data_IF_013691217768
#
_entry.id   IF_013691217768
#
_cell.length_a   1.000
_cell.length_b   1.000
_cell.length_c   1.000
_cell.angle_alpha   90.00
_cell.angle_beta   90.00
_cell.angle_gamma   90.00
#
_symmetry.space_group_name_H-M   'P 1'
#
loop_
_entity.id
_entity.type
_entity.pdbx_description
1 polymer ?
#
# COMPACT_ATOMS: atom_id res chain seq x y z
N UNK A 1 -10.70 -70.86 51.95
CA UNK A 1 -11.27 -70.14 50.67
C UNK A 1 -11.31 -68.85 50.74
N UNK A 2 -10.64 -67.75 50.16
CA UNK A 2 -10.75 -66.60 50.15
C UNK A 2 -10.18 -65.63 48.65
N UNK A 3 -9.79 -66.07 47.79
CA UNK A 3 -8.72 -65.65 47.05
C UNK A 3 -9.55 -64.94 45.53
N UNK A 4 -10.82 -65.22 45.66
CA UNK A 4 -11.71 -64.64 44.49
C UNK A 4 -12.32 -63.31 45.26
N UNK A 5 -12.38 -62.52 45.90
CA UNK A 5 -13.04 -60.90 46.01
C UNK A 5 -11.99 -60.32 45.93
N UNK A 6 -10.83 -60.98 46.30
CA UNK A 6 -9.29 -59.77 46.10
C UNK A 6 -8.98 -59.43 44.30
N UNK A 7 -9.49 -60.49 44.11
CA UNK A 7 -8.83 -60.04 42.40
C UNK A 7 -9.87 -59.46 41.39
N UNK A 8 -11.09 -59.43 41.40
CA UNK A 8 -12.13 -58.71 41.38
C UNK A 8 -12.22 -57.30 41.24
N UNK A 9 -11.62 -57.23 42.62
CA UNK A 9 -11.26 -55.55 43.12
C UNK A 9 -9.87 -55.01 42.50
N UNK A 10 -9.26 -55.82 42.01
CA UNK A 10 -7.98 -55.11 41.49
C UNK A 10 -8.08 -55.31 39.88
N UNK A 11 -8.67 -56.05 39.11
CA UNK A 11 -9.07 -55.99 38.07
C UNK A 11 -10.20 -54.54 37.50
N UNK A 12 -11.22 -54.45 38.65
CA UNK A 12 -11.61 -52.95 38.03
C UNK A 12 -10.72 -51.64 38.54
N UNK A 13 -10.05 -51.98 39.48
CA UNK A 13 -8.81 -50.59 39.92
C UNK A 13 -7.97 -50.86 38.16
N UNK A 14 -7.24 -51.75 37.63
CA UNK A 14 -6.73 -51.74 36.53
C UNK A 14 -7.83 -50.81 35.71
N UNK A 15 -8.74 -51.74 35.47
CA UNK A 15 -9.65 -50.89 34.15
C UNK A 15 -10.30 -49.57 34.20
N UNK A 16 -10.21 -49.04 35.89
CA UNK A 16 -10.37 -47.56 35.68
C UNK A 16 -9.02 -46.66 35.90
N UNK A 17 -7.85 -47.29 35.77
CA UNK A 17 -6.96 -46.60 35.49
C UNK A 17 -6.07 -47.17 33.76
N UNK A 18 -6.49 -47.65 33.32
CA UNK A 18 -6.89 -47.87 31.73
C UNK A 18 -7.14 -46.51 30.98
N UNK A 19 -8.58 -46.68 31.63
CA UNK A 19 -9.78 -45.25 31.18
C UNK A 19 -9.34 -44.23 31.60
N UNK A 20 -8.78 -43.83 32.49
CA UNK A 20 -7.89 -42.96 32.82
C UNK A 20 -6.88 -42.68 32.26
N UNK A 21 -6.07 -43.39 31.64
CA UNK A 21 -5.21 -43.38 30.66
C UNK A 21 -5.44 -43.28 29.02
N UNK A 22 -6.56 -43.82 28.73
CA UNK A 22 -7.29 -43.42 27.84
C UNK A 22 -7.85 -42.06 27.26
N UNK A 23 -8.79 -42.11 28.64
CA UNK A 23 -9.48 -40.28 28.52
C UNK A 23 -8.02 -39.51 28.35
N UNK A 24 -7.18 -39.36 29.66
CA UNK A 24 -5.58 -38.06 29.39
C UNK A 24 -5.15 -38.32 27.80
N UNK A 25 -5.13 -39.55 27.18
CA UNK A 25 -4.45 -39.46 25.93
C UNK A 25 -5.14 -38.80 24.64
N UNK A 26 -6.61 -39.16 25.06
CA UNK A 26 -7.68 -38.82 24.39
C UNK A 26 -7.95 -36.94 24.12
N UNK A 27 -7.62 -36.71 25.56
CA UNK A 27 -7.96 -34.81 25.98
C UNK A 27 -6.36 -34.38 25.08
N UNK A 28 -5.14 -35.10 25.49
CA UNK A 28 -4.11 -34.29 24.73
C UNK A 28 -4.19 -34.17 23.31
N UNK A 29 -4.65 -35.71 22.76
CA UNK A 29 -5.16 -35.47 21.12
C UNK A 29 -5.75 -34.83 20.57
N UNK A 30 -7.00 -34.49 21.29
CA UNK A 30 -8.01 -33.48 21.04
C UNK A 30 -7.69 -32.03 21.30
N UNK A 31 -6.73 -31.79 22.27
CA UNK A 31 -5.98 -30.48 22.25
C UNK A 31 -5.17 -30.11 21.06
N UNK A 32 -4.35 -31.05 20.91
CA UNK A 32 -3.59 -30.94 19.50
C UNK A 32 -3.83 -30.82 18.02
N UNK A 33 -5.50 -31.35 17.95
CA UNK A 33 -6.09 -30.86 16.64
C UNK A 33 -6.85 -29.87 16.84
N UNK A 34 -7.21 -29.14 17.91
CA UNK A 34 -8.14 -27.87 17.98
C UNK A 34 -6.85 -27.30 17.69
N UNK A 35 -5.53 -27.06 18.85
CA UNK A 35 -4.35 -25.95 18.19
C UNK A 35 -4.35 -26.06 16.82
N UNK A 36 -3.89 -27.17 16.28
CA UNK A 36 -3.52 -27.45 14.47
C UNK A 36 -4.71 -26.50 13.67
N UNK A 37 -6.32 -27.35 14.04
CA UNK A 37 -7.03 -26.57 12.62
C UNK A 37 -7.08 -24.92 13.28
N UNK A 38 -6.80 -24.70 14.62
CA UNK A 38 -6.72 -22.52 14.60
C UNK A 38 -5.63 -22.20 14.22
N UNK A 39 -4.39 -23.23 14.15
CA UNK A 39 -2.98 -22.04 13.87
C UNK A 39 -3.24 -22.49 12.08
N UNK A 40 -3.62 -23.20 11.28
CA UNK A 40 -4.05 -23.79 10.35
C UNK A 40 -5.17 -22.03 9.68
N UNK A 41 -6.25 -21.84 10.44
CA UNK A 41 -7.37 -20.97 10.09
C UNK A 41 -6.50 -19.33 10.40
N UNK A 42 -5.62 -19.07 11.56
CA UNK A 42 -4.43 -18.22 11.40
C UNK A 42 -3.67 -18.09 10.48
N UNK A 43 -3.44 -18.88 9.80
CA UNK A 43 -2.06 -18.87 8.84
C UNK A 43 -2.77 -18.52 7.19
N UNK A 44 -3.98 -19.28 7.18
CA UNK A 44 -5.13 -18.63 5.89
C UNK A 44 -5.35 -17.20 6.46
N UNK A 45 -5.73 -16.24 7.51
CA UNK A 45 -5.95 -15.52 7.60
C UNK A 45 -4.93 -14.36 7.19
N UNK A 46 -3.43 -14.79 7.59
CA UNK A 46 -2.40 -13.93 7.64
C UNK A 46 -1.83 -14.07 6.05
N UNK A 47 -2.22 -15.32 5.35
CA UNK A 47 -2.33 -15.37 3.88
C UNK A 47 -2.95 -14.44 2.83
N UNK A 48 -4.25 -14.44 3.16
CA UNK A 48 -5.20 -13.51 2.54
C UNK A 48 -5.00 -11.77 2.86
N UNK A 49 -4.77 -11.64 4.21
CA UNK A 49 -4.00 -10.29 4.50
C UNK A 49 -2.78 -9.60 3.44
N UNK A 50 -1.62 -10.49 3.54
CA UNK A 50 -0.41 -10.27 2.56
C UNK A 50 -1.15 -10.04 1.28
N UNK A 51 -2.07 -11.01 0.46
CA UNK A 51 -2.72 -10.78 -1.09
C UNK A 51 -3.19 -9.68 -0.75
N UNK A 52 -4.21 -9.18 0.25
CA UNK A 52 -4.89 -7.62 0.16
C UNK A 52 -4.22 -6.68 0.34
N UNK A 53 -2.80 -6.58 0.69
CA UNK A 53 -1.84 -5.51 1.23
C UNK A 53 -0.98 -5.86 -0.46
N UNK A 54 -0.55 -6.97 -0.80
CA UNK A 54 0.33 -6.78 -2.27
C UNK A 54 -1.12 -6.36 -3.47
N UNK A 55 -2.17 -6.94 -3.40
CA UNK A 55 -3.20 -6.44 -4.59
C UNK A 55 -3.21 -4.75 -4.26
N UNK A 56 -3.37 -4.17 -2.88
CA UNK A 56 -3.82 -2.90 -2.90
C UNK A 56 -2.58 -1.91 -3.21
N UNK A 57 -0.84 -2.24 -2.70
CA UNK A 57 0.01 -1.35 -3.17
C UNK A 57 -0.25 -1.63 -4.77
N UNK A 58 -0.61 -2.69 -5.95
CA UNK A 58 -0.25 -2.69 -7.32
C UNK A 58 -1.59 -1.92 -7.61
N UNK A 59 -2.50 -2.09 -7.33
CA UNK A 59 -3.48 -1.16 -7.70
C UNK A 59 -3.52 0.10 -7.32
N UNK A 60 -3.10 0.60 -6.02
CA UNK A 60 -2.76 1.96 -6.16
C UNK A 60 -1.79 2.75 -6.88
N UNK A 61 -0.93 1.94 -7.31
CA UNK A 61 0.21 2.28 -8.53
C UNK A 61 -0.30 2.31 -9.51
N UNK A 62 -0.86 1.34 -9.65
CA UNK A 62 -1.54 1.44 -10.93
C UNK A 62 -2.61 2.00 -11.33
N UNK A 63 -3.68 2.14 -10.55
CA UNK A 63 -4.84 2.71 -11.42
C UNK A 63 -4.66 4.81 -10.87
N UNK A 64 -3.59 4.94 -10.54
CA UNK A 64 -3.32 6.16 -9.51
C UNK A 64 -5.03 7.09 -9.44
N UNK A 65 -5.63 6.36 -8.73
CA UNK A 65 -6.45 6.56 -7.57
C UNK A 65 -6.23 7.42 -6.90
N UNK A 66 -4.76 7.12 -6.42
CA UNK A 66 -4.05 8.22 -4.65
C UNK A 66 -3.99 9.56 -5.27
N UNK A 67 -3.52 9.87 -6.94
CA UNK A 67 -3.25 10.65 -7.92
C UNK A 67 -4.38 11.86 -8.11
N UNK A 68 -5.39 10.86 -8.43
CA UNK A 68 -6.63 11.87 -8.68
C UNK A 68 -7.57 13.03 -7.50
N UNK A 69 -7.49 11.63 -6.23
CA UNK A 69 -8.05 11.81 -4.90
C UNK A 69 -6.94 12.75 -3.69
N UNK A 70 -5.92 13.18 -4.29
CA UNK A 70 -4.91 14.17 -3.57
C UNK A 70 -5.31 15.62 -4.33
N UNK A 71 -5.64 17.01 -3.83
CA UNK A 71 -5.51 18.15 -4.11
C UNK A 71 -3.78 18.33 -4.08
N UNK A 72 -3.44 18.44 -5.23
CA UNK A 72 -2.19 19.15 -5.23
C UNK A 72 -1.94 20.97 -5.16
N UNK A 73 -2.67 21.53 -5.92
CA UNK A 73 -2.83 23.28 -5.69
C UNK A 73 -4.40 23.52 -5.52
N UNK A 74 -4.51 24.24 -4.75
CA UNK A 74 -5.93 25.29 -5.20
C UNK A 74 -5.91 26.82 -5.12
N UNK A 75 -7.17 26.64 -5.26
CA UNK A 75 -7.72 28.33 -5.38
C UNK A 75 -8.84 28.13 -4.46
N UNK A 76 -9.61 29.40 -4.61
CA UNK A 76 -11.01 29.66 -3.83
C UNK A 76 -11.74 28.75 -4.45
N UNK A 77 -12.03 28.62 -5.82
CA UNK A 77 -12.90 28.26 -6.31
C UNK A 77 -12.62 27.00 -7.37
N UNK A 78 -11.36 26.84 -7.28
CA UNK A 78 -11.05 25.78 -8.58
C UNK A 78 -9.53 24.49 -7.25
N UNK A 79 -9.42 23.52 -7.61
CA UNK A 79 -8.77 22.48 -8.09
C UNK A 79 -8.17 21.57 -8.16
N UNK A 80 -6.68 21.42 -8.58
CA UNK A 80 -5.64 20.82 -9.42
C UNK A 80 -5.35 19.42 -8.52
N UNK A 81 -5.88 18.25 -8.93
CA UNK A 81 -5.23 17.08 -8.24
C UNK A 81 -4.21 16.84 -8.41
N UNK A 82 -3.32 15.59 -8.09
CA UNK A 82 -2.07 15.29 -8.62
C UNK A 82 -1.93 14.87 -9.80
N UNK A 83 -3.05 14.08 -10.32
CA UNK A 83 -2.94 13.67 -12.11
C UNK A 83 -2.79 14.77 -12.81
N UNK A 84 -3.50 15.66 -12.61
CA UNK A 84 -3.77 17.15 -13.42
C UNK A 84 -1.98 17.76 -13.23
N UNK A 85 -1.65 17.80 -12.09
CA UNK A 85 -0.43 18.44 -11.78
C UNK A 85 0.81 17.18 -12.66
N UNK A 86 0.41 16.08 -12.26
CA UNK A 86 1.18 15.44 -13.33
C UNK A 86 1.26 15.60 -14.75
N UNK A 87 0.05 15.95 -15.73
CA UNK A 87 0.50 16.04 -16.68
C UNK A 87 0.71 17.13 -17.21
N UNK A 88 0.53 18.73 -15.98
CA UNK A 88 1.22 19.84 -16.64
C UNK A 88 2.73 19.58 -16.29
N UNK A 89 3.35 18.67 -15.64
CA UNK A 89 4.37 18.84 -15.61
C UNK A 89 4.97 17.91 -16.49
N UNK A 90 4.70 17.23 -17.28
CA UNK A 90 4.82 16.25 -18.45
C UNK A 90 4.89 17.58 -19.87
N UNK A 91 3.88 17.93 -19.83
CA UNK A 91 3.73 19.29 -20.65
C UNK A 91 4.64 20.39 -20.51
N UNK A 92 5.22 20.89 -19.33
CA UNK A 92 6.25 21.64 -19.02
C UNK A 92 7.58 20.72 -18.99
N UNK A 93 7.78 19.65 -18.62
CA UNK A 93 9.05 18.95 -18.91
C UNK A 93 9.03 18.95 -20.65
N UNK A 94 8.10 18.61 -21.22
CA UNK A 94 8.49 18.92 -23.16
C UNK A 94 8.73 19.70 -23.61
N UNK A 95 7.71 20.73 -22.66
CA UNK A 95 8.16 22.08 -23.67
C UNK A 95 9.61 22.86 -23.32
N UNK A 96 9.80 22.76 -21.88
CA UNK A 96 11.50 23.05 -21.97
C UNK A 96 12.14 22.15 -22.84
N UNK A 97 12.41 21.34 -22.95
CA UNK A 97 12.85 19.71 -23.47
C UNK A 97 12.92 20.36 -25.10
N UNK A 98 11.32 20.83 -25.77
CA UNK A 98 11.58 21.35 -27.41
C UNK A 98 11.96 22.90 -27.60
N UNK A 99 11.75 23.43 -26.47
CA UNK A 99 12.05 24.75 -26.62
C UNK A 99 14.12 24.69 -26.49
N UNK A 100 14.40 23.88 -26.28
CA UNK A 100 15.99 24.31 -26.17
C UNK A 100 17.03 22.75 -26.89
N UNK A 101 16.95 23.32 -28.08
CA UNK A 101 17.14 22.36 -29.43
C UNK A 101 18.40 21.48 -29.25
N UNK A 102 19.29 22.58 -28.51
CA UNK A 102 21.12 22.20 -27.87
C UNK A 102 21.32 22.00 -26.46
N UNK A 103 20.95 22.84 -25.85
CA UNK A 103 21.71 23.56 -24.82
C UNK A 103 21.40 23.17 -23.11
N UNK A 104 20.58 22.72 -23.17
CA UNK A 104 19.38 21.35 -21.33
C UNK A 104 20.38 19.98 -21.55
N UNK A 105 20.79 19.38 -22.67
CA UNK A 105 21.44 17.92 -23.32
C UNK A 105 22.45 17.60 -22.70
N UNK A 106 23.79 18.72 -21.72
CA UNK A 106 24.54 18.39 -21.71
C UNK A 106 24.17 17.86 -20.12
N UNK A 107 23.36 17.74 -19.47
CA UNK A 107 23.02 17.35 -17.87
C UNK A 107 22.18 16.72 -17.37
N UNK A 108 20.56 16.19 -18.40
CA UNK A 108 19.96 15.23 -18.24
C UNK A 108 20.02 14.23 -18.52
N UNK A 109 20.12 13.42 -17.47
CA UNK A 109 20.61 11.61 -18.20
C UNK A 109 19.32 10.91 -18.01
N UNK A 110 18.13 10.86 -19.17
CA UNK A 110 17.10 9.83 -19.18
C UNK A 110 16.68 8.94 -19.20
N UNK A 111 17.57 8.20 -18.20
CA UNK A 111 18.11 6.31 -18.11
C UNK A 111 17.71 7.25 -16.54
N UNK A 112 18.03 7.74 -15.80
CA UNK A 112 17.49 8.11 -14.31
C UNK A 112 16.40 8.81 -14.42
N UNK A 113 16.25 9.20 -12.51
CA UNK A 113 15.27 9.67 -12.56
C UNK A 113 15.52 10.97 -11.89
N UNK A 114 14.84 12.04 -12.36
CA UNK A 114 14.95 13.49 -12.45
C UNK A 114 15.45 13.67 -10.72
N UNK A 115 14.77 13.22 -9.77
CA UNK A 115 14.81 13.10 -8.35
C UNK A 115 16.47 13.13 -8.02
N UNK A 116 16.91 12.16 -8.87
CA UNK A 116 18.28 11.73 -8.72
C UNK A 116 19.62 12.43 -9.19
N UNK A 117 18.75 13.53 -9.56
CA UNK A 117 19.80 14.26 -10.87
C UNK A 117 19.76 15.70 -10.67
N UNK A 118 20.95 15.94 -10.13
CA UNK A 118 21.39 17.82 -9.39
C UNK A 118 21.10 18.94 -10.78
N UNK A 119 20.30 19.17 -10.31
CA UNK A 119 20.10 20.60 -11.70
C UNK A 119 21.28 21.77 -11.33
N UNK A 120 21.49 21.97 -9.71
CA UNK A 120 22.42 22.85 -8.88
C UNK A 120 22.55 22.08 -7.47
N UNK A 121 24.03 22.30 -6.94
CA UNK A 121 24.60 21.93 -5.59
C UNK A 121 23.09 21.76 -4.43
N UNK A 122 22.06 22.20 -4.65
CA UNK A 122 20.98 22.51 -4.09
C UNK A 122 19.87 21.58 -4.38
N UNK A 123 19.38 21.69 -5.68
CA UNK A 123 18.23 21.05 -6.29
C UNK A 123 18.61 19.97 -7.23
N UNK A 124 17.47 19.73 -7.35
CA UNK A 124 17.29 18.11 -8.80
C UNK A 124 16.67 19.06 -9.92
N UNK A 125 16.90 18.16 -10.67
CA UNK A 125 15.71 18.70 -12.31
C UNK A 125 14.32 18.51 -12.23
N UNK A 126 14.23 17.39 -11.47
CA UNK A 126 12.97 17.48 -10.56
C UNK A 126 12.55 18.74 -10.26
N UNK A 127 12.89 19.12 -8.95
CA UNK A 127 12.28 20.37 -7.99
C UNK A 127 12.54 21.52 -9.38
N UNK A 128 13.61 22.02 -10.20
CA UNK A 128 13.59 23.06 -11.04
C UNK A 128 12.04 22.57 -11.62
N UNK A 129 11.56 21.68 -12.63
CA UNK A 129 10.74 21.51 -13.45
C UNK A 129 8.96 21.44 -12.44
N UNK A 130 9.41 21.02 -11.30
CA UNK A 130 7.96 20.87 -10.37
C UNK A 130 8.08 22.63 -10.03
N UNK A 131 8.72 23.66 -9.82
CA UNK A 131 8.95 25.08 -9.52
C UNK A 131 7.75 25.32 -11.18
N UNK A 132 8.50 25.42 -11.74
CA UNK A 132 8.37 26.08 -13.06
C UNK A 132 6.56 25.37 -13.34
N UNK A 133 6.22 23.91 -12.93
CA UNK A 133 4.92 23.26 -13.39
C UNK A 133 3.98 23.87 -12.18
N UNK A 134 4.57 24.03 -11.05
CA UNK A 134 3.45 25.05 -9.92
C UNK A 134 3.19 26.70 -10.40
N UNK A 135 4.25 27.16 -11.05
CA UNK A 135 4.08 28.73 -10.94
C UNK A 135 3.02 28.85 -12.04
N UNK A 136 2.97 27.80 -13.50
CA UNK A 136 2.23 27.95 -14.43
C UNK A 136 0.76 27.54 -14.00
N UNK A 137 0.93 26.34 -12.92
CA UNK A 137 -0.40 26.03 -12.79
C UNK A 137 -1.41 27.32 -11.59
N UNK A 138 -0.31 27.75 -11.07
CA UNK A 138 -1.09 29.50 -10.24
C UNK A 138 -1.55 30.14 -11.37
N UNK A 139 -0.63 30.11 -12.34
CA UNK A 139 -1.25 31.31 -13.21
C UNK A 139 -3.07 30.90 -13.75
N UNK A 140 -3.01 29.66 -14.21
CA UNK A 140 -3.62 29.01 -14.36
C UNK A 140 -5.10 29.12 -13.65
N UNK A 141 -4.82 28.91 -12.34
CA UNK A 141 -5.74 29.13 -11.36
C UNK A 141 -6.02 30.54 -11.76
N UNK A 142 -4.86 31.47 -11.22
CA UNK A 142 -5.25 32.81 -11.31
C UNK A 142 -6.66 33.39 -12.56
N UNK A 143 -6.30 32.85 -13.25
CA UNK A 143 -7.12 33.02 -15.00
C UNK A 143 -8.43 32.30 -14.45
N UNK A 144 -8.46 31.43 -14.06
CA UNK A 144 -9.64 30.55 -13.77
C UNK A 144 -10.57 31.90 -12.72
N UNK A 145 -9.98 32.17 -11.66
CA UNK A 145 -10.86 32.78 -11.16
C UNK A 145 -11.06 34.14 -11.59
N UNK A 146 -10.42 34.57 -12.52
CA UNK A 146 -10.60 36.27 -12.91
C UNK A 146 -11.63 36.03 -14.01
N UNK A 147 -12.14 34.91 -14.88
CA UNK A 147 -12.69 33.89 -15.48
C UNK A 147 -13.98 34.41 -14.94
N UNK A 148 -14.45 33.27 -13.72
CA UNK A 148 -15.27 32.68 -12.95
C UNK A 148 -16.13 34.27 -12.44
N UNK A 149 -14.91 35.61 -11.77
CA UNK A 149 -15.36 36.46 -11.55
C UNK A 149 -15.80 37.79 -12.58
N UNK A 150 -15.48 37.83 -13.76
CA UNK A 150 -15.84 37.94 -14.83
C UNK A 150 -17.45 37.76 -15.45
N UNK A 151 -17.73 36.35 -15.19
CA UNK A 151 -18.88 35.30 -15.11
C UNK A 151 -18.47 35.15 -16.87
N UNK A 152 -17.50 35.22 -17.45
CA UNK A 152 -16.65 34.58 -18.23
C UNK A 152 -16.58 32.69 -18.58
N UNK A 153 -17.50 32.27 -19.35
CA UNK A 153 -17.00 31.06 -19.21
C UNK A 153 -15.68 30.38 -20.41
N UNK A 154 -14.91 29.93 -19.26
CA UNK A 154 -13.74 29.23 -19.75
C UNK A 154 -14.07 27.91 -20.57
#
# INVERSE_FOLDING_TARGET
>A
MGKGKKTLSARERKLKEERRQKNRKARIVAKWKRAGVITTIAVLILAVLVGIYALTRTVIQNTGIVLRNRVAMSSDNFEVDAAMLSYYFYETYQNEVAAQTNVLYTGIDSARSLKEQDYTSMITWFDFFMDKTTARVSDILLYAEGAKAANTIL
#
